data_IF_060813480413
#
_entry.id   IF_060813480413
#
_cell.length_a   1.000
_cell.length_b   1.000
_cell.length_c   1.000
_cell.angle_alpha   90.00
_cell.angle_beta   90.00
_cell.angle_gamma   90.00
#
_symmetry.space_group_name_H-M   'P 1'
#
loop_
_entity.id
_entity.type
_entity.pdbx_description
1 polymer ?
#
# COMPACT_ATOMS: atom_id res chain seq x y z
N UNK A 1 54.81 -75.04 -0.62
CA UNK A 1 53.82 -73.86 -0.27
C UNK A 1 52.88 -73.51 -1.19
N UNK A 2 51.84 -73.66 -1.04
CA UNK A 2 51.06 -73.73 -2.20
C UNK A 2 49.87 -72.56 -1.58
N UNK A 3 49.81 -71.23 -1.87
CA UNK A 3 49.53 -70.07 -2.11
C UNK A 3 47.97 -70.29 -3.22
N UNK A 4 46.77 -70.48 -2.78
CA UNK A 4 45.75 -69.85 -3.64
C UNK A 4 45.28 -69.29 -3.75
N UNK A 5 45.71 -68.63 -5.03
CA UNK A 5 44.52 -67.15 -5.09
C UNK A 5 43.12 -66.91 -4.99
N UNK A 6 43.11 -65.63 -4.02
CA UNK A 6 41.51 -66.00 -3.51
C UNK A 6 41.28 -65.00 -4.59
N UNK A 7 39.81 -65.86 -4.82
CA UNK A 7 39.06 -65.07 -5.85
C UNK A 7 38.14 -63.80 -4.21
N UNK A 8 38.53 -62.93 -6.03
CA UNK A 8 37.71 -62.11 -5.04
C UNK A 8 35.99 -62.01 -6.09
N UNK A 9 35.45 -61.97 -5.32
CA UNK A 9 34.10 -61.94 -5.72
C UNK A 9 33.75 -60.26 -6.10
N UNK A 10 33.30 -60.05 -6.99
CA UNK A 10 32.43 -58.28 -6.94
C UNK A 10 31.15 -58.46 -6.95
N UNK A 11 30.60 -58.30 -6.25
CA UNK A 11 29.14 -58.02 -6.11
C UNK A 11 28.28 -57.08 -6.50
N UNK A 12 27.59 -56.57 -8.07
CA UNK A 12 26.98 -56.08 -8.56
C UNK A 12 25.22 -56.13 -8.31
N UNK A 13 25.03 -55.16 -7.43
CA UNK A 13 23.59 -55.17 -7.00
C UNK A 13 23.20 -54.00 -7.53
N UNK A 14 21.81 -53.89 -8.46
CA UNK A 14 20.96 -53.40 -9.31
C UNK A 14 19.74 -53.49 -8.62
N UNK A 15 18.94 -52.33 -7.69
CA UNK A 15 18.26 -52.38 -7.42
C UNK A 15 17.20 -51.26 -8.66
N UNK A 16 16.14 -51.99 -9.02
CA UNK A 16 15.72 -51.21 -9.79
C UNK A 16 13.78 -50.91 -9.18
N UNK A 17 13.33 -50.05 -9.10
CA UNK A 17 12.17 -49.20 -8.18
C UNK A 17 11.17 -49.27 -9.60
N UNK A 18 10.28 -50.21 -9.44
CA UNK A 18 9.24 -49.75 -10.76
C UNK A 18 8.08 -49.13 -9.58
N UNK A 19 8.29 -47.82 -10.10
CA UNK A 19 6.57 -46.93 -9.59
C UNK A 19 5.67 -47.86 -9.87
N UNK A 20 4.66 -48.01 -8.94
CA UNK A 20 3.01 -48.25 -9.16
C UNK A 20 2.42 -47.39 -10.34
N UNK A 21 1.91 -47.42 -11.74
CA UNK A 21 1.34 -46.18 -12.62
C UNK A 21 0.51 -45.49 -12.02
N UNK A 22 -1.04 -46.19 -10.92
CA UNK A 22 -1.55 -45.33 -10.61
C UNK A 22 -0.87 -44.10 -9.50
N UNK A 23 -0.28 -44.94 -8.92
CA UNK A 23 0.69 -43.84 -8.09
C UNK A 23 1.07 -42.56 -8.34
N UNK A 24 1.81 -42.67 -9.76
CA UNK A 24 2.66 -41.87 -10.54
C UNK A 24 0.88 -41.06 -11.24
N UNK A 25 0.14 -41.41 -11.76
CA UNK A 25 -0.71 -41.12 -12.29
C UNK A 25 -1.73 -39.57 -11.28
N UNK A 26 -2.07 -40.70 -9.99
CA UNK A 26 -2.24 -39.93 -8.79
C UNK A 26 -1.94 -38.80 -8.33
N UNK A 27 -0.26 -38.72 -8.30
CA UNK A 27 0.72 -37.60 -8.01
C UNK A 27 0.57 -36.92 -8.89
N UNK A 28 0.94 -36.84 -10.27
CA UNK A 28 0.83 -35.75 -11.55
C UNK A 28 -0.96 -35.26 -11.36
N UNK A 29 -1.94 -35.69 -11.16
CA UNK A 29 -3.30 -35.20 -11.13
C UNK A 29 -3.23 -34.31 -9.57
N UNK A 30 -2.31 -34.24 -8.58
CA UNK A 30 -2.15 -33.98 -7.46
C UNK A 30 -1.65 -32.61 -7.85
N UNK A 31 -0.32 -33.03 -8.47
CA UNK A 31 0.83 -31.98 -8.65
C UNK A 31 -0.19 -30.46 -10.04
N UNK A 32 -0.94 -31.21 -10.66
CA UNK A 32 -2.07 -30.44 -11.68
C UNK A 32 -2.78 -29.47 -10.64
N UNK A 33 -3.29 -30.42 -9.80
CA UNK A 33 -4.38 -29.48 -9.18
C UNK A 33 -4.05 -28.59 -8.39
N UNK A 34 -2.63 -28.67 -7.67
CA UNK A 34 -1.76 -27.43 -6.77
C UNK A 34 -1.45 -26.59 -7.72
N UNK A 35 -1.06 -26.48 -8.89
CA UNK A 35 -0.49 -25.81 -9.93
C UNK A 35 -1.67 -24.95 -9.99
N UNK A 36 -3.02 -25.37 -10.32
CA UNK A 36 -4.22 -24.70 -10.54
C UNK A 36 -4.51 -24.01 -9.63
N UNK A 37 -4.45 -24.27 -8.17
CA UNK A 37 -4.61 -23.40 -7.19
C UNK A 37 -3.44 -22.19 -7.07
N UNK A 38 -2.29 -22.31 -7.37
CA UNK A 38 -1.01 -21.31 -7.13
C UNK A 38 -1.55 -20.55 -7.96
N UNK A 39 -2.05 -20.75 -9.48
CA UNK A 39 -2.58 -19.91 -10.46
C UNK A 39 -3.64 -19.49 -10.08
N UNK A 40 -4.43 -19.43 -9.65
CA UNK A 40 -5.57 -18.66 -8.51
C UNK A 40 -5.14 -17.82 -7.66
N UNK A 41 -4.62 -18.34 -6.71
CA UNK A 41 -3.94 -17.41 -5.61
C UNK A 41 -2.97 -16.58 -6.36
N UNK A 42 -2.30 -16.17 -7.37
CA UNK A 42 -1.71 -15.37 -8.48
C UNK A 42 -2.86 -14.27 -8.61
N UNK A 43 -3.76 -14.64 -9.19
CA UNK A 43 -4.81 -13.63 -9.75
C UNK A 43 -5.82 -13.26 -8.78
N UNK A 44 -5.74 -13.91 -7.71
CA UNK A 44 -6.32 -12.98 -6.45
C UNK A 44 -5.40 -12.31 -5.92
N UNK A 45 -4.32 -12.21 -5.78
CA UNK A 45 -3.09 -11.20 -5.20
C UNK A 45 -2.71 -10.32 -6.37
N UNK A 46 -2.67 -10.19 -7.12
CA UNK A 46 -2.34 -9.22 -8.08
C UNK A 46 -4.03 -8.68 -8.65
N UNK A 47 -5.42 -9.30 -8.37
CA UNK A 47 -6.53 -8.13 -7.96
C UNK A 47 -6.40 -7.55 -7.19
N UNK A 48 -5.85 -7.73 -5.67
CA UNK A 48 -5.95 -7.39 -4.16
C UNK A 48 -4.78 -6.24 -4.95
N UNK A 49 -3.78 -6.51 -5.36
CA UNK A 49 -2.74 -5.40 -5.89
C UNK A 49 -3.34 -4.35 -6.42
N UNK A 50 -3.71 -4.77 -7.45
CA UNK A 50 -4.85 -3.48 -8.97
C UNK A 50 -5.87 -2.78 -7.80
N UNK A 51 -6.48 -3.49 -7.09
CA UNK A 51 -7.56 -2.71 -5.84
C UNK A 51 -6.89 -1.44 -4.75
N UNK A 52 -5.67 -2.07 -4.40
CA UNK A 52 -5.36 -1.43 -3.52
C UNK A 52 -4.49 0.07 -4.58
N UNK A 53 -3.60 -0.18 -5.55
CA UNK A 53 -3.07 0.51 -5.93
C UNK A 53 -4.05 1.67 -6.70
N UNK A 54 -5.64 1.50 -6.98
CA UNK A 54 -6.70 2.32 -7.38
C UNK A 54 -7.36 3.11 -5.78
N UNK A 55 -7.48 2.57 -5.00
CA UNK A 55 -7.54 2.85 -3.96
C UNK A 55 -6.55 3.90 -3.73
N UNK A 56 -5.65 4.15 -3.53
CA UNK A 56 -4.29 4.77 -3.00
C UNK A 56 -4.45 5.85 -4.02
N UNK A 57 -4.33 5.66 -5.31
CA UNK A 57 -4.71 6.88 -5.98
C UNK A 57 -5.85 7.44 -6.32
N UNK A 58 -6.90 7.21 -6.48
CA UNK A 58 -7.87 8.16 -5.92
C UNK A 58 -8.01 8.77 -4.46
N UNK A 59 -7.92 8.19 -3.66
CA UNK A 59 -7.41 8.75 -1.77
C UNK A 59 -6.59 10.14 -2.34
N UNK A 60 -5.33 10.17 -3.15
CA UNK A 60 -4.59 10.85 -3.30
C UNK A 60 -5.58 12.14 -3.83
N UNK A 61 -5.85 11.60 -5.20
CA UNK A 61 -6.56 12.78 -5.72
C UNK A 61 -7.48 13.70 -4.95
N UNK A 62 -8.26 13.03 -4.12
CA UNK A 62 -9.21 13.37 -3.43
C UNK A 62 -8.76 14.56 -1.67
N UNK A 63 -7.54 13.95 -1.56
CA UNK A 63 -6.70 14.73 -0.34
C UNK A 63 -6.21 16.03 -1.15
N UNK A 64 -5.44 15.98 -2.33
CA UNK A 64 -4.84 17.26 -3.18
C UNK A 64 -6.30 18.17 -3.13
N UNK A 65 -7.47 17.75 -3.69
CA UNK A 65 -8.45 18.88 -3.71
C UNK A 65 -9.14 19.15 -2.79
N UNK A 66 -9.38 18.22 -1.73
CA UNK A 66 -9.61 18.58 -0.38
C UNK A 66 -8.42 20.01 0.18
N UNK A 67 -7.70 19.65 0.01
CA UNK A 67 -6.32 20.62 0.41
C UNK A 67 -6.47 21.91 -0.46
N UNK A 68 -6.89 22.07 -1.56
CA UNK A 68 -7.26 23.17 -2.55
C UNK A 68 -8.30 24.03 -2.18
N UNK A 69 -9.87 22.89 -2.23
CA UNK A 69 -10.67 23.93 -1.04
C UNK A 69 -10.33 24.56 0.55
N UNK A 70 -9.69 23.77 1.63
CA UNK A 70 -8.84 24.38 2.56
C UNK A 70 -7.67 25.70 2.03
N UNK A 71 -7.21 25.75 1.07
CA UNK A 71 -6.59 27.12 0.92
C UNK A 71 -7.60 28.06 0.12
N UNK A 72 -8.31 27.98 0.00
CA UNK A 72 -9.60 28.68 -0.53
C UNK A 72 -10.22 29.27 0.71
N UNK A 73 -10.57 27.95 1.85
CA UNK A 73 -11.28 28.54 3.25
C UNK A 73 -10.25 29.23 4.35
N UNK A 74 -9.22 29.56 4.07
CA UNK A 74 -8.36 30.06 4.48
C UNK A 74 -7.85 31.71 4.12
N UNK A 75 -8.09 31.63 3.29
CA UNK A 75 -8.29 33.35 2.43
C UNK A 75 -9.82 33.93 2.68
N UNK A 76 -10.95 33.45 2.56
CA UNK A 76 -11.91 33.56 3.59
C UNK A 76 -11.65 34.33 4.62
N UNK A 77 -11.59 32.87 5.43
CA UNK A 77 -11.34 33.29 6.81
C UNK A 77 -10.10 34.48 7.05
N UNK A 78 -9.63 34.82 6.46
CA UNK A 78 -8.17 35.80 6.68
C UNK A 78 -9.25 37.56 6.17
N UNK A 79 -9.85 36.89 5.14
CA UNK A 79 -10.80 38.41 5.35
C UNK A 79 -11.96 38.35 5.95
N UNK A 80 -12.54 37.65 6.49
CA UNK A 80 -13.04 37.63 7.92
C UNK A 80 -12.68 38.49 9.01
N UNK A 81 -11.02 37.34 9.47
CA UNK A 81 -10.30 38.57 10.40
C UNK A 81 -10.02 40.25 10.42
N UNK A 82 -9.76 40.34 9.07
CA UNK A 82 -9.52 41.83 8.49
C UNK A 82 -11.11 42.42 8.93
N UNK A 83 -12.21 41.60 8.62
CA UNK A 83 -13.45 42.96 8.29
C UNK A 83 -13.78 42.94 9.82
N UNK A 84 -13.80 41.69 10.62
CA UNK A 84 -14.15 41.39 12.12
C UNK A 84 -13.50 42.95 12.77
N UNK A 85 -11.83 42.79 12.81
CA UNK A 85 -11.28 44.07 13.55
C UNK A 85 -11.66 45.43 12.99
N UNK A 86 -11.86 45.81 11.66
CA UNK A 86 -12.02 47.09 10.90
C UNK A 86 -13.65 47.00 11.77
N UNK A 87 -14.64 46.24 11.83
CA UNK A 87 -15.69 46.37 12.51
C UNK A 87 -15.46 47.11 14.30
N UNK A 88 -15.08 46.06 14.79
CA UNK A 88 -14.47 46.16 15.84
C UNK A 88 -13.84 47.22 16.17
N UNK A 89 -12.96 47.94 15.69
CA UNK A 89 -12.36 49.33 16.07
C UNK A 89 -13.17 50.76 15.90
N UNK A 90 -14.17 50.27 14.85
CA UNK A 90 -15.07 51.36 14.70
C UNK A 90 -16.68 50.95 15.85
N UNK A 91 -16.39 50.15 16.86
CA UNK A 91 -17.56 49.88 17.95
C UNK A 91 -19.21 49.55 17.02
N UNK A 92 -18.71 48.94 15.59
CA UNK A 92 -19.43 47.88 14.96
C UNK A 92 -19.97 46.70 15.33
N UNK A 93 -18.49 45.93 15.79
CA UNK A 93 -19.18 44.30 16.47
C UNK A 93 -18.01 44.14 17.52
N UNK A 94 -18.11 42.82 18.33
CA UNK A 94 -17.27 42.47 19.14
C UNK A 94 -16.65 41.78 18.93
N UNK A 95 -15.81 42.04 19.91
CA UNK A 95 -14.27 41.53 19.61
C UNK A 95 -14.27 40.00 19.41
N UNK A 96 -15.14 39.53 20.21
CA UNK A 96 -15.28 37.65 19.91
C UNK A 96 -15.53 37.42 18.57
N UNK A 97 -16.04 38.23 17.34
CA UNK A 97 -16.36 37.66 16.02
C UNK A 97 -14.68 37.59 15.45
N UNK A 98 -13.90 38.53 15.93
CA UNK A 98 -12.51 38.59 15.56
C UNK A 98 -11.72 37.10 16.17
N UNK A 99 -11.79 36.02 17.02
CA UNK A 99 -11.08 35.59 18.03
C UNK A 99 -11.95 34.03 17.92
N UNK A 100 -13.22 34.35 17.09
CA UNK A 100 -13.82 33.25 16.48
C UNK A 100 -13.28 32.99 15.07
N UNK A 101 -13.34 34.15 14.66
CA UNK A 101 -12.97 33.88 12.78
C UNK A 101 -11.30 33.00 12.98
N UNK A 102 -10.52 34.04 13.94
CA UNK A 102 -8.97 33.49 14.35
C UNK A 102 -9.09 32.12 15.13
N UNK A 103 -9.55 31.34 15.32
CA UNK A 103 -9.40 30.17 15.84
C UNK A 103 -10.23 29.23 14.79
N UNK A 104 -11.00 29.39 13.79
CA UNK A 104 -11.52 29.05 12.94
C UNK A 104 -10.33 28.50 11.84
N UNK A 105 -9.59 29.88 11.48
CA UNK A 105 -8.20 29.71 10.76
C UNK A 105 -6.77 28.96 11.45
N UNK A 106 -6.77 29.00 12.84
CA UNK A 106 -6.17 27.95 13.31
C UNK A 106 -6.47 26.54 12.88
N UNK A 107 -7.71 25.93 13.32
CA UNK A 107 -8.28 24.71 12.64
C UNK A 107 -7.99 23.79 11.29
N UNK A 108 -8.43 25.32 10.55
CA UNK A 108 -8.20 25.39 9.08
C UNK A 108 -6.93 24.87 8.90
N UNK A 109 -5.35 25.53 9.27
CA UNK A 109 -4.25 25.26 8.89
C UNK A 109 -3.43 23.47 9.75
N UNK A 110 -4.44 23.78 10.54
CA UNK A 110 -4.03 22.11 11.32
C UNK A 110 -4.54 20.85 10.43
N UNK A 111 -5.62 21.13 10.10
CA UNK A 111 -6.58 19.89 8.63
C UNK A 111 -5.42 20.11 7.46
N UNK A 112 -5.15 21.72 6.90
CA UNK A 112 -4.23 21.45 5.90
C UNK A 112 -3.01 20.89 6.27
N UNK A 113 -2.25 20.69 7.25
CA UNK A 113 -0.92 19.60 7.69
C UNK A 113 -1.31 18.49 7.60
N UNK A 114 -2.70 18.11 8.25
CA UNK A 114 -2.93 16.46 8.14
C UNK A 114 -3.26 16.52 6.57
N UNK A 115 -3.75 17.08 5.65
CA UNK A 115 -4.14 16.53 4.95
C UNK A 115 -2.35 16.17 3.78
N UNK A 116 -1.73 17.16 4.16
CA UNK A 116 -0.54 17.65 3.70
C UNK A 116 0.64 16.59 3.48
N UNK A 117 0.17 15.65 4.83
CA UNK A 117 1.13 14.38 5.71
C UNK A 117 0.06 13.40 4.87
N UNK A 118 -1.21 13.25 4.73
CA UNK A 118 -1.93 12.35 4.18
C UNK A 118 -1.71 11.83 2.95
N UNK A 119 -1.10 13.18 1.96
CA UNK A 119 -0.94 12.90 0.84
C UNK A 119 0.50 12.84 0.66
N UNK A 120 1.49 13.23 1.72
CA UNK A 120 2.43 12.11 1.75
C UNK A 120 2.74 10.78 1.80
N UNK A 121 2.12 10.04 2.61
CA UNK A 121 1.83 8.78 2.78
C UNK A 121 1.27 8.30 1.89
N UNK A 122 0.19 8.46 1.04
CA UNK A 122 -0.81 8.19 0.01
C UNK A 122 0.75 8.07 -1.06
N UNK A 123 1.33 9.00 -1.29
CA UNK A 123 2.47 8.78 -2.50
C UNK A 123 3.51 8.10 -1.97
N UNK A 124 3.45 8.06 -0.44
CA UNK A 124 4.41 6.54 -0.42
C UNK A 124 4.33 5.43 -0.54
N UNK A 125 2.89 4.96 -0.45
CA UNK A 125 2.31 3.71 -0.85
C UNK A 125 2.66 3.56 -2.14
N UNK A 126 1.73 4.45 -3.01
CA UNK A 126 2.02 4.08 -4.31
C UNK A 126 3.66 3.75 -5.03
N UNK A 127 4.51 4.58 -4.28
CA UNK A 127 5.29 4.18 -5.19
C UNK A 127 6.10 2.70 -4.16
N UNK A 128 5.87 2.32 -3.17
CA UNK A 128 5.94 0.93 -2.62
C UNK A 128 5.21 0.31 -3.59
N UNK A 129 3.89 -0.03 -3.95
CA UNK A 129 3.37 -0.70 -4.85
C UNK A 129 3.95 -0.90 -6.39
N UNK A 130 4.95 0.54 -6.89
CA UNK A 130 5.44 0.30 -7.76
C UNK A 130 6.38 0.22 -8.03
N UNK A 131 7.24 -0.57 -6.63
CA UNK A 131 9.06 -1.62 -6.73
C UNK A 131 9.45 0.24 -6.95
N UNK A 132 8.50 1.68 -6.57
CA UNK A 132 9.86 2.72 -6.78
C UNK A 132 10.50 3.20 -5.22
N UNK A 133 11.54 3.41 -5.05
CA UNK A 133 12.08 4.70 -3.89
C UNK A 133 10.65 4.95 -3.18
N UNK A 134 10.65 5.26 -1.93
CA UNK A 134 9.67 5.84 -1.47
C UNK A 134 9.29 7.73 -1.82
N UNK A 135 10.66 7.76 -1.89
CA UNK A 135 11.05 9.77 -2.16
C UNK A 135 11.14 10.22 -3.90
N UNK A 136 10.62 9.17 -5.03
CA UNK A 136 10.54 9.29 -5.85
C UNK A 136 9.30 9.84 -6.61
N UNK A 137 9.40 11.06 -6.88
CA UNK A 137 8.58 12.52 -7.78
C UNK A 137 7.56 11.60 -8.71
#
# INVERSE_FOLDING_TARGET
DGSTPGMGSVMVSGEQMFPNRKKLDADENYMKAMSSVEKEKKNATLNELINDAKQFYYEWIILKKKLVILNENEKILDFMIKNAEIRYKNGLEKISAYYKAKAALGDVKNMQLMFENDIKEKRIRINALMGRNAMMY
#
